data_IF_268763308254
#
_entry.id   IF_268763308254
#
_cell.length_a   1.000
_cell.length_b   1.000
_cell.length_c   1.000
_cell.angle_alpha   90.00
_cell.angle_beta   90.00
_cell.angle_gamma   90.00
#
_symmetry.space_group_name_H-M   'P 1'
#
loop_
_entity.id
_entity.type
_entity.pdbx_description
1 polymer ?
#
# COMPACT_ATOMS: atom_id res chain seq x y z
N UNK A 1 11.98 -47.51 19.01
CA UNK A 1 10.97 -46.83 18.78
C UNK A 1 11.17 -45.12 18.87
N UNK A 2 10.47 -44.20 18.49
CA UNK A 2 10.16 -43.11 19.31
C UNK A 2 9.07 -43.23 19.90
N UNK A 3 9.64 -42.75 20.83
CA UNK A 3 8.46 -42.15 22.12
C UNK A 3 7.29 -41.79 21.65
N UNK A 4 6.23 -42.24 21.98
CA UNK A 4 4.95 -41.46 21.69
C UNK A 4 4.45 -39.94 22.27
N UNK A 5 4.02 -39.41 21.11
CA UNK A 5 4.18 -37.58 21.46
C UNK A 5 2.64 -37.87 22.71
N UNK A 6 3.26 -37.21 23.92
CA UNK A 6 2.65 -37.49 24.88
C UNK A 6 1.77 -35.71 25.13
N UNK A 7 1.11 -35.86 25.26
CA UNK A 7 -0.07 -34.79 25.01
C UNK A 7 -1.19 -34.42 26.79
N UNK A 8 -1.17 -33.47 27.22
CA UNK A 8 -2.04 -33.15 28.66
C UNK A 8 -3.03 -32.66 27.99
N UNK A 9 -4.32 -31.84 28.72
CA UNK A 9 -5.49 -31.44 28.80
C UNK A 9 -5.41 -30.39 27.82
N UNK A 10 -3.99 -29.92 28.17
CA UNK A 10 -4.25 -28.58 27.99
C UNK A 10 -2.69 -28.43 27.61
N UNK A 11 -1.84 -27.80 26.20
CA UNK A 11 -0.72 -27.55 25.01
C UNK A 11 -0.68 -26.47 24.78
N UNK A 12 0.86 -25.96 24.99
CA UNK A 12 1.28 -25.13 23.38
C UNK A 12 1.91 -25.48 22.25
N UNK A 13 1.17 -25.01 21.51
CA UNK A 13 1.24 -25.21 20.26
C UNK A 13 1.75 -23.84 19.26
N UNK A 14 1.98 -23.66 17.94
CA UNK A 14 2.27 -22.94 17.14
C UNK A 14 1.31 -23.40 15.72
N UNK A 15 1.16 -22.54 14.98
CA UNK A 15 0.58 -22.37 13.78
C UNK A 15 1.37 -21.43 12.82
N UNK A 16 2.74 -22.08 12.34
CA UNK A 16 3.25 -21.35 11.25
C UNK A 16 2.51 -20.36 10.34
N UNK A 17 1.71 -21.27 9.73
CA UNK A 17 0.82 -20.76 8.23
C UNK A 17 0.49 -19.93 8.92
N UNK A 18 -0.23 -19.24 9.69
CA UNK A 18 -1.19 -18.33 10.39
C UNK A 18 -0.93 -17.27 11.04
N UNK A 19 0.81 -17.38 11.18
CA UNK A 19 1.72 -16.27 11.62
C UNK A 19 1.16 -16.87 13.17
N UNK A 20 0.95 -17.26 14.02
CA UNK A 20 1.14 -17.63 15.47
C UNK A 20 1.96 -18.52 15.67
N UNK A 21 2.77 -18.15 16.26
CA UNK A 21 3.83 -18.52 17.17
C UNK A 21 3.96 -19.49 18.56
N UNK A 22 2.69 -18.62 19.03
CA UNK A 22 2.26 -19.40 20.67
C UNK A 22 0.84 -19.37 20.87
N UNK A 23 0.24 -20.80 20.95
CA UNK A 23 -1.08 -20.30 21.38
C UNK A 23 -1.22 -21.51 22.30
N UNK A 24 -2.00 -21.36 23.22
CA UNK A 24 -2.58 -22.23 24.47
C UNK A 24 -3.70 -22.74 23.76
N UNK A 25 -3.81 -24.24 23.20
CA UNK A 25 -4.76 -25.22 22.71
C UNK A 25 -5.18 -26.27 23.93
N UNK A 26 -6.40 -26.25 24.20
CA UNK A 26 -7.58 -27.03 24.64
C UNK A 26 -7.16 -28.66 23.87
N UNK A 27 -7.08 -29.83 24.40
CA UNK A 27 -6.88 -31.35 24.01
C UNK A 27 -8.24 -31.90 24.10
N UNK A 28 -9.38 -31.81 23.07
CA UNK A 28 -10.68 -32.27 23.01
C UNK A 28 -10.70 -33.66 22.55
N UNK A 29 -11.04 -34.51 22.99
CA UNK A 29 -10.64 -36.02 22.28
C UNK A 29 -12.28 -35.85 21.63
N UNK A 30 -13.48 -35.44 22.50
CA UNK A 30 -14.87 -35.43 22.28
C UNK A 30 -14.86 -34.78 21.05
N UNK A 31 -14.22 -33.63 20.39
CA UNK A 31 -14.58 -32.80 19.71
C UNK A 31 -13.84 -33.48 18.09
N UNK A 32 -14.73 -33.99 17.11
CA UNK A 32 -14.31 -34.66 15.94
C UNK A 32 -13.00 -33.88 15.41
N UNK A 33 -13.05 -32.22 14.68
CA UNK A 33 -12.52 -31.91 14.43
C UNK A 33 -12.15 -30.40 15.25
N UNK A 34 -11.02 -29.98 14.72
CA UNK A 34 -10.16 -29.12 15.96
C UNK A 34 -10.86 -28.03 15.39
N UNK A 35 -11.40 -26.75 16.30
CA UNK A 35 -11.26 -25.50 16.23
C UNK A 35 -10.24 -24.26 16.91
N UNK A 36 -10.87 -23.34 15.46
CA UNK A 36 -9.28 -21.89 15.95
C UNK A 36 -10.67 -20.73 16.15
N UNK A 37 -10.13 -19.58 17.17
CA UNK A 37 -10.53 -18.63 17.50
C UNK A 37 -10.48 -17.76 16.34
N UNK A 38 -11.64 -17.39 15.55
CA UNK A 38 -11.37 -16.18 14.53
C UNK A 38 -12.70 -15.24 14.65
N UNK A 39 -12.44 -13.96 14.58
CA UNK A 39 -13.68 -13.16 14.46
C UNK A 39 -13.36 -12.14 12.79
N UNK A 40 -14.32 -11.12 12.31
CA UNK A 40 -14.50 -10.92 11.02
C UNK A 40 -14.16 -11.77 9.75
N UNK A 41 -14.42 -12.52 9.96
CA UNK A 41 -14.42 -13.87 9.06
C UNK A 41 -15.62 -13.63 7.83
N UNK A 42 -14.15 -12.91 6.51
CA UNK A 42 -14.77 -12.64 5.34
C UNK A 42 -14.14 -13.62 4.41
N UNK A 43 -14.99 -14.22 3.30
CA UNK A 43 -14.49 -15.07 1.94
C UNK A 43 -13.99 -13.87 0.94
N UNK A 44 -12.87 -14.29 0.30
CA UNK A 44 -12.51 -13.45 -0.86
C UNK A 44 -11.97 -15.02 -1.58
N UNK A 45 -11.62 -14.01 -2.83
CA UNK A 45 -10.83 -15.09 -3.91
C UNK A 45 -12.28 -15.80 -4.57
N UNK A 46 -11.64 -15.80 -5.94
CA UNK A 46 -12.39 -16.54 -7.07
C UNK A 46 -12.91 -17.59 -6.24
N UNK A 47 -13.91 -18.13 -7.17
CA UNK A 47 -14.73 -19.47 -6.55
C UNK A 47 -13.52 -20.54 -6.95
N UNK A 48 -12.96 -20.88 -8.17
CA UNK A 48 -12.12 -21.55 -8.22
C UNK A 48 -10.59 -21.53 -7.18
N UNK A 49 -10.76 -20.22 -6.51
CA UNK A 49 -9.38 -20.39 -5.59
C UNK A 49 -9.99 -19.75 -3.91
N UNK A 50 -10.81 -19.93 -3.69
CA UNK A 50 -11.89 -19.35 -2.34
C UNK A 50 -10.94 -19.12 -1.31
N UNK A 51 -10.62 -18.38 -0.67
CA UNK A 51 -10.17 -18.06 0.38
C UNK A 51 -10.99 -17.65 1.69
N UNK A 52 -9.95 -17.28 2.82
CA UNK A 52 -10.80 -16.61 4.15
C UNK A 52 -10.13 -15.90 4.64
N UNK A 53 -10.28 -14.57 5.14
CA UNK A 53 -9.28 -13.35 5.71
C UNK A 53 -10.01 -13.67 7.21
N UNK A 54 -9.76 -13.88 8.44
CA UNK A 54 -9.80 -12.96 9.65
C UNK A 54 -8.90 -12.49 10.47
N UNK A 55 -9.27 -12.14 11.98
CA UNK A 55 -8.31 -11.55 12.73
C UNK A 55 -8.30 -12.97 13.69
N UNK A 56 -7.43 -12.90 14.23
CA UNK A 56 -7.60 -13.85 15.82
C UNK A 56 -6.79 -13.24 16.51
N UNK A 57 -7.23 -13.58 17.95
CA UNK A 57 -6.65 -12.87 18.82
C UNK A 57 -5.94 -13.68 19.66
N UNK A 58 -4.46 -14.02 19.68
CA UNK A 58 -3.34 -15.28 20.57
C UNK A 58 -3.63 -15.10 22.38
N UNK A 59 -4.49 -13.99 22.62
CA UNK A 59 -3.68 -13.93 24.01
C UNK A 59 -4.81 -13.34 24.69
N UNK A 60 -5.53 -14.67 25.25
CA UNK A 60 -7.16 -14.21 26.12
C UNK A 60 -6.89 -12.68 26.91
N UNK A 61 -6.00 -12.23 27.59
CA UNK A 61 -5.96 -11.31 28.30
C UNK A 61 -5.88 -9.76 27.79
N UNK A 62 -5.14 -9.76 25.92
CA UNK A 62 -5.25 -9.31 25.52
C UNK A 62 -5.63 -9.02 24.07
N UNK A 63 -7.26 -8.75 24.45
CA UNK A 63 -7.68 -8.89 23.05
C UNK A 63 -7.60 -7.73 22.08
N UNK A 64 -6.81 -6.88 21.92
CA UNK A 64 -5.95 -5.62 21.38
C UNK A 64 -5.27 -6.62 20.48
N UNK A 65 -4.82 -7.17 21.16
CA UNK A 65 -3.58 -8.06 19.72
C UNK A 65 -4.76 -8.88 18.91
N UNK A 66 -4.81 -8.42 18.02
CA UNK A 66 -5.12 -8.97 16.84
C UNK A 66 -4.01 -9.31 15.50
N UNK A 67 -3.66 -10.52 15.73
CA UNK A 67 -2.95 -11.10 14.21
C UNK A 67 -3.85 -11.33 13.13
N UNK A 68 -3.74 -10.83 12.03
CA UNK A 68 -3.97 -10.96 10.45
C UNK A 68 -3.83 -12.35 9.72
N UNK A 69 -4.95 -13.08 9.27
CA UNK A 69 -4.77 -14.41 9.46
C UNK A 69 -5.49 -14.47 7.56
N UNK A 70 -5.13 -15.40 7.12
CA UNK A 70 -5.83 -15.96 5.75
C UNK A 70 -5.31 -17.01 5.11
N UNK A 71 -6.20 -17.98 4.42
CA UNK A 71 -6.03 -19.09 4.54
C UNK A 71 -7.06 -19.55 3.05
N UNK A 72 -6.67 -20.60 2.04
CA UNK A 72 -7.20 -21.40 1.67
C UNK A 72 -8.43 -22.01 2.11
N UNK A 73 -9.70 -21.77 1.55
CA UNK A 73 -10.86 -22.62 2.13
C UNK A 73 -10.88 -23.99 1.36
N UNK A 74 -10.97 -25.12 2.60
CA UNK A 74 -10.89 -26.37 1.87
C UNK A 74 -11.73 -27.23 2.01
N UNK A 75 -12.93 -26.44 2.93
CA UNK A 75 -14.44 -27.03 3.31
C UNK A 75 -15.23 -25.91 3.51
N UNK A 76 -16.64 -26.24 4.09
CA UNK A 76 -17.79 -25.77 4.96
C UNK A 76 -18.53 -27.26 5.11
N UNK A 77 -18.79 -26.78 6.88
CA UNK A 77 -18.86 -27.72 7.65
C UNK A 77 -19.62 -27.18 8.80
N UNK A 78 -21.05 -28.26 9.35
CA UNK A 78 -21.92 -27.31 10.12
C UNK A 78 -21.44 -27.99 10.96
N UNK A 79 -21.48 -27.39 12.28
CA UNK A 79 -20.87 -28.08 13.37
C UNK A 79 -21.65 -27.93 14.94
N UNK A 80 -22.17 -28.57 14.80
CA UNK A 80 -22.88 -28.45 16.33
C UNK A 80 -22.08 -28.62 18.09
N UNK A 81 -22.19 -27.11 18.83
CA UNK A 81 -21.88 -26.98 19.86
C UNK A 81 -21.82 -28.10 20.97
N UNK A 82 -21.51 -28.38 22.27
CA UNK A 82 -21.92 -28.85 23.07
C UNK A 82 -23.12 -28.56 23.48
N UNK A 83 -23.55 -27.32 22.95
CA UNK A 83 -24.58 -26.44 23.58
C UNK A 83 -25.96 -26.90 23.14
N UNK A 84 -25.52 -27.86 22.11
CA UNK A 84 -26.81 -27.77 20.74
C UNK A 84 -26.81 -27.02 19.96
N UNK A 85 -26.31 -25.70 19.93
CA UNK A 85 -26.19 -24.86 18.65
C UNK A 85 -25.43 -25.02 17.54
N UNK A 86 -26.24 -25.26 16.39
CA UNK A 86 -24.76 -25.79 15.02
C UNK A 86 -24.81 -24.38 14.41
N UNK A 87 -23.32 -24.65 13.96
CA UNK A 87 -23.06 -23.43 13.00
C UNK A 87 -22.69 -23.85 11.70
N UNK A 88 -22.43 -23.00 10.70
CA UNK A 88 -22.23 -23.48 9.21
C UNK A 88 -20.98 -23.05 9.46
N UNK A 89 -19.26 -23.87 9.54
CA UNK A 89 -17.94 -23.01 9.55
C UNK A 89 -17.09 -22.76 8.55
N UNK A 90 -16.70 -22.45 8.37
CA UNK A 90 -15.23 -22.14 7.18
C UNK A 90 -14.24 -23.44 7.73
N UNK A 91 -13.60 -24.19 7.23
CA UNK A 91 -12.41 -25.35 7.36
C UNK A 91 -11.54 -24.93 6.66
N UNK A 92 -10.16 -24.52 7.34
CA UNK A 92 -9.00 -24.41 7.09
C UNK A 92 -7.98 -25.65 7.09
N UNK A 93 -6.91 -25.81 6.09
CA UNK A 93 -6.10 -26.41 6.74
C UNK A 93 -4.64 -25.21 7.31
N UNK A 94 -3.87 -26.11 8.07
CA UNK A 94 -2.56 -25.16 9.01
C UNK A 94 -1.90 -26.53 9.09
N UNK A 95 -0.49 -25.77 8.99
CA UNK A 95 0.50 -26.92 9.77
C UNK A 95 0.21 -26.70 11.16
N UNK A 96 0.38 -27.86 12.51
CA UNK A 96 0.47 -27.69 13.75
C UNK A 96 1.76 -27.84 13.90
N UNK A 97 2.70 -27.12 15.22
CA UNK A 97 3.81 -27.81 15.18
C UNK A 97 3.65 -27.55 16.60
N UNK A 98 4.53 -28.64 17.05
CA UNK A 98 4.60 -28.92 18.66
C UNK A 98 5.89 -29.95 19.28
N UNK A 99 6.71 -29.37 20.12
CA UNK A 99 7.61 -30.39 20.02
C UNK A 99 8.47 -30.73 19.11
N UNK A 100 8.78 -29.91 18.10
CA UNK A 100 9.85 -30.03 16.96
C UNK A 100 8.84 -30.83 15.49
N UNK A 101 7.55 -31.39 16.08
CA UNK A 101 6.88 -32.49 15.08
C UNK A 101 5.98 -30.98 14.41
N UNK A 102 5.55 -31.68 13.54
CA UNK A 102 5.06 -30.61 12.39
C UNK A 102 4.00 -31.62 11.62
N UNK A 103 2.39 -31.33 11.62
CA UNK A 103 1.96 -32.15 10.98
C UNK A 103 0.76 -31.12 10.62
N UNK A 104 -0.28 -31.70 9.25
CA UNK A 104 -1.38 -30.66 8.84
C UNK A 104 -2.73 -30.68 10.20
N UNK A 105 -3.55 -29.84 9.72
CA UNK A 105 -4.71 -29.86 10.84
C UNK A 105 -5.48 -29.31 10.34
N UNK A 106 -6.51 -29.61 9.95
CA UNK A 106 -7.75 -28.66 9.99
C UNK A 106 -8.80 -28.06 10.92
N UNK A 107 -8.93 -27.10 10.49
CA UNK A 107 -9.34 -25.96 11.70
C UNK A 107 -10.81 -25.42 10.88
N UNK A 108 -11.42 -25.71 11.80
CA UNK A 108 -13.11 -24.62 11.99
C UNK A 108 -12.90 -23.45 12.44
N UNK A 109 -13.34 -22.21 11.78
CA UNK A 109 -12.97 -21.24 12.31
C UNK A 109 -14.36 -20.75 12.74
N UNK A 110 -14.43 -20.05 14.36
CA UNK A 110 -15.65 -19.34 14.51
C UNK A 110 -15.31 -18.37 16.28
N UNK A 111 -16.34 -17.82 16.24
CA UNK A 111 -16.13 -16.62 17.52
C UNK A 111 -15.95 -17.54 18.71
N UNK A 112 -14.42 -17.64 19.29
CA UNK A 112 -14.14 -18.08 20.85
C UNK A 112 -14.07 -17.17 21.78
N UNK A 113 -14.41 -15.90 21.21
CA UNK A 113 -13.92 -14.81 22.10
C UNK A 113 -14.24 -14.67 23.73
N UNK A 114 -15.10 -15.29 24.23
CA UNK A 114 -15.82 -15.76 25.58
C UNK A 114 -15.24 -17.11 26.44
N UNK A 115 -14.48 -17.35 25.55
CA UNK A 115 -13.55 -18.75 26.34
C UNK A 115 -12.45 -18.75 26.37
N UNK A 116 -11.81 -19.35 27.63
CA UNK A 116 -10.30 -19.62 28.13
C UNK A 116 -9.40 -19.75 26.21
N UNK A 117 -9.81 -20.70 25.94
CA UNK A 117 -9.00 -21.64 25.05
C UNK A 117 -9.63 -21.09 23.47
N UNK A 118 -8.39 -20.26 23.06
CA UNK A 118 -8.60 -19.74 21.69
C UNK A 118 -8.71 -20.86 20.51
N UNK A 119 -8.19 -22.09 20.73
CA UNK A 119 -8.02 -23.30 20.21
C UNK A 119 -8.19 -24.74 20.66
N UNK A 120 -8.79 -25.49 20.23
CA UNK A 120 -9.51 -26.98 20.16
C UNK A 120 -8.22 -27.47 19.37
N UNK A 121 -7.81 -28.68 19.79
CA UNK A 121 -7.11 -29.58 19.24
C UNK A 121 -8.44 -30.94 19.14
N UNK A 122 -9.12 -31.09 18.36
CA UNK A 122 -9.98 -32.19 18.29
C UNK A 122 -9.01 -33.63 17.79
N UNK A 123 -10.11 -34.67 17.63
CA UNK A 123 -9.46 -35.88 17.80
C UNK A 123 -8.50 -36.39 16.13
N UNK A 124 -9.18 -35.90 15.07
CA UNK A 124 -8.77 -35.54 14.22
C UNK A 124 -7.38 -34.65 13.73
N UNK A 125 -7.14 -33.91 14.72
CA UNK A 125 -5.72 -33.67 14.60
C UNK A 125 -4.43 -34.03 15.30
N UNK A 126 -4.85 -34.99 16.47
CA UNK A 126 -4.02 -35.58 17.15
C UNK A 126 -3.27 -36.71 15.99
N UNK A 127 -2.24 -36.67 15.91
CA UNK A 127 -1.16 -37.96 15.50
C UNK A 127 -1.63 -39.55 15.97
N UNK A 128 -1.82 -40.27 14.84
CA UNK A 128 -2.03 -41.69 15.44
C UNK A 128 -1.23 -41.89 16.78
N UNK A 129 0.22 -41.42 16.61
CA UNK A 129 1.38 -41.77 17.82
C UNK A 129 1.30 -41.30 18.98
N UNK A 130 0.26 -40.62 19.51
CA UNK A 130 0.00 -39.42 20.35
C UNK A 130 -0.82 -40.00 21.54
N UNK A 131 -0.50 -39.65 22.84
CA UNK A 131 -1.22 -40.13 23.76
C UNK A 131 -1.66 -39.19 24.61
N UNK A 132 -2.73 -39.19 24.71
CA UNK A 132 -3.41 -37.65 26.08
C UNK A 132 -3.48 -38.52 27.80
N UNK A 133 -2.79 -38.06 28.41
CA UNK A 133 -3.02 -37.98 29.75
C UNK A 133 -3.94 -36.93 30.36
N UNK A 134 -4.77 -36.97 30.92
CA UNK A 134 -6.13 -35.98 31.07
C UNK A 134 -5.89 -35.25 32.70
N UNK A 135 -5.07 -35.69 33.29
CA UNK A 135 -4.99 -35.31 34.31
C UNK A 135 -3.89 -34.21 34.52
N UNK A 136 -2.39 -34.22 33.45
CA UNK A 136 -1.45 -33.41 33.01
C UNK A 136 -1.74 -32.18 32.07
N UNK A 137 -1.11 -31.18 31.89
CA UNK A 137 -1.06 -30.33 31.32
C UNK A 137 0.60 -29.77 30.61
N UNK A 138 0.64 -29.19 30.06
CA UNK A 138 2.08 -29.07 29.20
C UNK A 138 2.74 -30.17 28.79
N UNK A 139 2.69 -31.37 28.96
CA UNK A 139 3.15 -32.43 28.58
C UNK A 139 4.63 -32.48 27.63
N UNK A 140 4.24 -31.18 26.74
CA UNK A 140 5.33 -30.78 26.19
C UNK A 140 6.03 -29.59 26.15
N UNK A 141 7.06 -28.77 25.47
CA UNK A 141 7.76 -27.59 25.60
C UNK A 141 6.97 -26.22 26.10
N UNK A 142 6.99 -25.52 26.71
CA UNK A 142 5.95 -24.36 26.88
C UNK A 142 6.71 -23.39 25.94
N UNK A 143 5.83 -22.38 24.78
CA UNK A 143 5.84 -21.25 24.41
C UNK A 143 5.32 -20.08 25.21
N UNK A 144 5.58 -18.74 25.28
CA UNK A 144 5.56 -18.09 25.55
C UNK A 144 4.88 -16.72 24.52
N UNK A 145 3.58 -15.97 24.62
CA UNK A 145 3.26 -14.75 24.66
C UNK A 145 4.32 -13.80 24.37
N UNK A 146 5.37 -13.76 24.62
CA UNK A 146 6.59 -12.47 24.71
C UNK A 146 6.96 -12.38 23.12
N UNK A 147 6.91 -12.97 22.34
CA UNK A 147 6.64 -13.03 20.89
C UNK A 147 6.08 -12.27 20.41
N UNK A 148 4.65 -12.48 20.72
CA UNK A 148 3.39 -10.85 20.40
C UNK A 148 4.21 -9.80 21.00
N UNK A 149 4.84 -9.48 21.50
CA UNK A 149 5.05 -7.90 21.92
C UNK A 149 6.25 -7.76 21.84
N UNK A 150 7.19 -8.40 20.54
CA UNK A 150 8.58 -8.19 20.51
C UNK A 150 8.64 -8.12 18.83
N UNK A 151 9.56 -7.58 18.10
CA UNK A 151 9.53 -7.80 16.92
C UNK A 151 9.51 -9.29 15.71
N UNK A 152 9.71 -10.34 16.86
CA UNK A 152 9.97 -11.33 16.47
C UNK A 152 8.83 -11.79 15.58
N UNK A 153 7.55 -11.19 16.53
CA UNK A 153 6.38 -11.63 15.25
C UNK A 153 6.16 -10.88 14.22
N UNK A 154 6.98 -9.94 13.76
CA UNK A 154 6.75 -9.61 12.00
C UNK A 154 7.42 -10.97 11.49
N UNK A 155 9.09 -10.98 12.31
CA UNK A 155 9.89 -11.98 11.32
C UNK A 155 9.27 -13.12 11.12
N UNK A 156 8.76 -13.96 12.26
CA UNK A 156 7.97 -15.22 12.20
C UNK A 156 6.51 -15.60 11.44
N UNK A 157 5.67 -14.19 11.35
CA UNK A 157 4.78 -13.80 10.21
C UNK A 157 5.10 -14.22 8.91
N UNK A 158 3.91 -15.56 8.25
CA UNK A 158 4.23 -15.87 7.15
C UNK A 158 3.64 -14.74 6.00
N UNK A 159 4.15 -15.03 4.47
CA UNK A 159 3.07 -14.33 3.73
C UNK A 159 2.05 -14.45 3.87
N UNK A 160 0.55 -14.09 3.82
CA UNK A 160 -0.72 -14.24 3.90
C UNK A 160 -1.33 -13.63 2.59
N UNK A 161 -2.09 -14.24 1.92
CA UNK A 161 -3.14 -13.94 1.10
C UNK A 161 -3.90 -12.62 1.26
N UNK A 162 -3.87 -11.17 0.62
CA UNK A 162 -4.35 -10.27 0.49
C UNK A 162 -5.40 -9.78 -0.50
N UNK A 163 -6.32 -9.06 0.52
CA UNK A 163 -7.21 -8.73 -0.60
C UNK A 163 -6.90 -7.27 -1.06
N UNK A 164 -6.79 -7.06 -2.19
CA UNK A 164 -6.27 -5.40 -2.81
C UNK A 164 -7.07 -5.09 -3.72
N UNK A 165 -7.50 -3.62 -3.43
CA UNK A 165 -8.34 -3.09 -4.22
C UNK A 165 -7.31 -2.22 -5.27
N UNK A 166 -7.48 -2.38 -6.85
CA UNK A 166 -6.56 -0.78 -7.81
C UNK A 166 -7.77 -0.32 -8.11
N UNK A 167 -7.78 0.87 -7.71
CA UNK A 167 -8.54 2.47 -8.07
C UNK A 167 -8.11 2.47 -9.55
N UNK A 168 -8.96 2.46 -10.80
CA UNK A 168 -8.66 2.61 -11.87
C UNK A 168 -9.68 2.67 -13.02
N UNK A 169 -10.00 3.76 -13.56
CA UNK A 169 -10.92 3.43 -15.20
C UNK A 169 -10.17 3.11 -16.43
N UNK A 170 -8.77 2.27 -16.18
CA UNK A 170 -8.26 2.00 -17.44
C UNK A 170 -7.86 1.02 -17.20
N UNK A 171 -8.42 -0.24 -16.92
CA UNK A 171 -8.02 -1.69 -16.62
C UNK A 171 -7.06 -2.48 -17.51
N UNK A 172 -6.97 -1.71 -18.51
CA UNK A 172 -6.53 -3.04 -19.73
C UNK A 172 -5.07 -2.12 -19.94
N UNK A 173 -4.77 -0.55 -19.11
CA UNK A 173 -3.26 -0.07 -19.22
C UNK A 173 -2.54 -1.06 -18.98
N UNK A 174 -1.16 -0.87 -19.37
CA UNK A 174 -0.14 -1.83 -18.87
C UNK A 174 0.20 -2.07 -17.40
N UNK A 175 0.16 -0.60 -16.65
CA UNK A 175 0.44 -0.35 -15.45
C UNK A 175 -0.87 -1.40 -14.43
N UNK A 176 -1.83 -1.08 -14.78
CA UNK A 176 -2.62 -2.00 -14.12
C UNK A 176 -2.91 -3.39 -14.40
N UNK A 177 -2.64 -3.79 -15.67
CA UNK A 177 -2.68 -5.39 -15.79
C UNK A 177 -1.80 -5.52 -14.99
N UNK A 178 -0.01 -5.22 -14.85
CA UNK A 178 0.86 -5.70 -14.37
C UNK A 178 0.86 -5.26 -13.11
N UNK A 179 0.04 -4.55 -12.60
CA UNK A 179 -0.46 -4.83 -11.04
C UNK A 179 -1.18 -5.88 -10.60
N UNK A 180 -2.39 -6.06 -11.06
CA UNK A 180 -3.01 -7.32 -11.45
C UNK A 180 -2.51 -9.00 -11.33
N UNK A 181 -1.57 -8.76 -12.31
CA UNK A 181 -0.78 -10.35 -12.47
C UNK A 181 0.52 -10.41 -11.28
N UNK A 182 1.10 -9.47 -10.99
CA UNK A 182 1.93 -9.80 -10.14
C UNK A 182 1.26 -9.81 -8.59
N UNK A 183 0.20 -9.43 -8.58
CA UNK A 183 -0.53 -9.62 -6.93
C UNK A 183 -0.40 -11.16 -7.32
N UNK A 184 -1.63 -11.35 -7.99
CA UNK A 184 -2.38 -12.60 -7.73
C UNK A 184 -1.10 -14.00 -8.35
N UNK A 185 0.36 -13.37 -9.26
CA UNK A 185 1.09 -14.19 -8.98
C UNK A 185 2.10 -14.66 -8.17
N UNK A 186 1.71 -13.38 -6.56
CA UNK A 186 2.14 -13.76 -5.60
C UNK A 186 0.71 -14.26 -4.45
N UNK A 187 0.18 -14.89 -4.83
CA UNK A 187 -1.20 -15.41 -4.14
C UNK A 187 -2.42 -14.06 -3.70
N UNK A 188 -2.21 -12.86 -4.34
CA UNK A 188 -3.15 -12.12 -3.32
C UNK A 188 -4.80 -12.37 -4.52
N UNK A 189 -5.38 -11.58 -3.52
CA UNK A 189 -6.75 -11.37 -4.86
C UNK A 189 -6.89 -9.70 -5.26
N UNK A 190 -6.50 -9.50 -6.46
CA UNK A 190 -6.74 -8.07 -7.08
C UNK A 190 -8.23 -7.29 -7.39
N UNK A 191 -8.39 -6.68 -6.79
CA UNK A 191 -10.11 -6.30 -7.74
C UNK A 191 -9.68 -4.95 -8.44
N UNK A 192 -9.97 -4.64 -9.84
CA UNK A 192 -10.00 -3.17 -10.39
C UNK A 192 -11.32 -2.50 -9.87
N UNK A 193 -11.41 -1.43 -9.66
CA UNK A 193 -12.94 -1.41 -9.19
C UNK A 193 -12.67 0.63 -10.31
N UNK A 194 -13.15 0.66 -10.88
CA UNK A 194 -13.65 2.43 -11.65
C UNK A 194 -14.15 3.17 -10.31
N UNK A 195 -12.87 3.96 -10.08
CA UNK A 195 -12.74 4.91 -9.08
C UNK A 195 -14.64 5.58 -9.27
N UNK A 196 -14.96 6.05 -10.67
CA UNK A 196 -16.55 6.90 -10.67
C UNK A 196 -17.48 6.32 -10.49
N UNK A 197 -17.36 5.09 -10.58
CA UNK A 197 -18.45 4.09 -10.39
C UNK A 197 -18.77 3.61 -8.63
N UNK A 198 -17.80 4.20 -7.78
CA UNK A 198 -18.00 4.38 -6.35
C UNK A 198 -18.63 5.93 -5.71
N UNK A 199 -19.84 4.94 -4.82
CA UNK A 199 -20.16 6.06 -4.03
C UNK A 199 -20.56 5.64 -2.57
N UNK A 200 -20.59 6.61 -1.67
CA UNK A 200 -20.19 6.56 -0.45
C UNK A 200 -21.14 6.87 0.77
N UNK A 201 -21.83 5.87 1.76
CA UNK A 201 -22.25 6.67 2.69
C UNK A 201 -21.52 7.51 4.29
N UNK A 202 -21.60 8.62 4.17
CA UNK A 202 -21.31 9.40 5.16
C UNK A 202 -22.01 9.69 6.45
N UNK A 203 -21.86 9.08 7.72
CA UNK A 203 -22.33 9.31 8.48
C UNK A 203 -21.49 8.69 9.81
N UNK A 204 -21.56 9.40 11.02
CA UNK A 204 -20.82 9.33 12.12
C UNK A 204 -20.41 7.43 12.40
N UNK A 205 -21.21 6.85 11.99
CA UNK A 205 -21.83 5.62 12.59
C UNK A 205 -20.99 4.41 11.59
N UNK A 206 -21.15 4.44 10.42
CA UNK A 206 -21.69 3.76 9.57
C UNK A 206 -20.78 3.99 8.13
N UNK A 207 -19.53 4.82 8.37
CA UNK A 207 -19.39 5.32 6.86
C UNK A 207 -18.85 3.84 6.02
N UNK A 208 -18.96 3.97 4.71
CA UNK A 208 -18.86 2.83 3.94
C UNK A 208 -18.62 3.30 2.41
N UNK A 209 -18.33 2.77 1.44
CA UNK A 209 -18.68 2.79 -0.12
C UNK A 209 -19.07 1.43 -0.94
N UNK A 210 -20.08 1.74 -1.59
CA UNK A 210 -20.72 1.17 -2.37
C UNK A 210 -19.87 1.17 -4.23
N UNK A 211 -20.16 0.21 -4.71
CA UNK A 211 -20.11 -0.11 -6.18
C UNK A 211 -21.31 -0.64 -6.37
N UNK A 212 -21.82 -0.41 -7.75
CA UNK A 212 -23.02 -0.90 -8.35
C UNK A 212 -23.87 -1.34 -7.61
N UNK A 213 -24.49 -0.90 -6.88
CA UNK A 213 -25.71 -1.29 -5.62
C UNK A 213 -24.67 -2.06 -4.86
N UNK A 214 -23.85 -2.36 -4.53
CA UNK A 214 -23.36 -3.54 -3.62
C UNK A 214 -22.39 -2.49 -2.67
N UNK A 215 -22.16 -3.05 -1.12
CA UNK A 215 -20.90 -2.28 -0.48
C UNK A 215 -20.51 -3.22 -0.52
N UNK A 216 -18.71 -2.30 -0.94
CA UNK A 216 -17.47 -2.89 -0.70
C UNK A 216 -16.98 -3.42 -0.12
N UNK A 217 -16.56 -4.40 0.08
CA UNK A 217 -15.89 -5.77 1.40
C UNK A 217 -14.46 -5.08 1.87
N UNK A 218 -14.12 -5.40 2.93
CA UNK A 218 -12.95 -4.77 3.51
C UNK A 218 -11.48 -5.27 2.87
N UNK A 219 -10.63 -4.42 2.40
CA UNK A 219 -9.39 -4.35 1.72
C UNK A 219 -8.06 -4.15 2.23
N UNK A 220 -7.18 -4.96 2.66
CA UNK A 220 -6.04 -4.87 3.06
C UNK A 220 -4.95 -3.44 2.51
N UNK A 221 -5.33 -3.59 1.36
CA UNK A 221 -4.44 -2.28 0.74
C UNK A 221 -5.38 -1.76 -0.32
N UNK A 222 -5.07 -0.50 -0.39
CA UNK A 222 -5.72 0.14 -2.06
C UNK A 222 -4.58 1.09 -2.61
N UNK A 223 -5.20 0.74 -3.99
CA UNK A 223 -3.47 1.36 -4.74
C UNK A 223 -4.29 2.24 -5.59
N UNK A 224 -4.56 3.36 -5.16
CA UNK A 224 -5.37 4.45 -6.32
C UNK A 224 -4.37 4.74 -7.22
N UNK A 225 -5.21 4.52 -9.17
CA UNK A 225 -4.26 5.21 -10.23
C UNK A 225 -4.95 6.18 -10.43
N UNK A 226 -5.19 7.38 -9.94
CA UNK A 226 -6.59 8.12 -9.95
C UNK A 226 -5.50 9.29 -10.74
N UNK A 227 -6.57 8.93 -12.08
CA UNK A 227 -6.26 10.14 -13.67
C UNK A 227 -6.20 11.91 -13.23
N UNK A 228 -5.76 12.50 -13.98
CA UNK A 228 -6.17 14.48 -13.46
C UNK A 228 -6.98 14.26 -13.64
N UNK A 229 -8.17 14.07 -14.97
CA UNK A 229 -9.29 14.44 -15.13
C UNK A 229 -10.63 14.11 -13.91
N UNK A 230 -10.43 13.31 -13.14
CA UNK A 230 -10.48 12.67 -11.71
C UNK A 230 -10.24 13.54 -10.48
N UNK A 231 -9.33 13.69 -10.59
CA UNK A 231 -9.03 14.39 -9.11
C UNK A 231 -9.42 14.67 -7.58
N UNK A 232 -10.30 15.49 -7.99
CA UNK A 232 -11.45 15.54 -6.60
C UNK A 232 -12.02 14.28 -6.70
N UNK A 233 -12.72 14.01 -7.33
CA UNK A 233 -13.60 12.87 -6.61
C UNK A 233 -13.01 11.80 -6.69
N UNK A 234 -11.89 11.07 -6.89
CA UNK A 234 -10.98 9.60 -6.96
C UNK A 234 -10.20 10.25 -5.69
N UNK A 235 -10.16 11.38 -5.21
CA UNK A 235 -9.64 11.70 -3.81
C UNK A 235 -10.39 11.50 -2.77
N UNK A 236 -11.72 11.94 -3.28
CA UNK A 236 -12.68 11.93 -2.46
C UNK A 236 -12.89 10.19 -1.73
N UNK A 237 -12.97 9.15 -2.96
CA UNK A 237 -13.12 7.88 -2.62
C UNK A 237 -11.60 7.66 -1.89
N UNK A 238 -10.78 7.86 -2.05
CA UNK A 238 -9.52 7.63 -1.59
C UNK A 238 -9.38 8.04 0.13
N UNK A 239 -9.93 9.01 0.34
CA UNK A 239 -10.31 9.26 1.56
C UNK A 239 -11.46 8.99 2.37
N UNK A 240 -12.60 7.88 1.89
CA UNK A 240 -13.31 7.67 2.37
C UNK A 240 -12.77 5.67 2.97
N UNK A 241 -12.36 5.30 2.10
CA UNK A 241 -11.66 3.94 1.94
C UNK A 241 -10.20 4.71 3.62
N UNK A 242 -9.62 5.58 3.44
CA UNK A 242 -8.69 6.31 4.81
C UNK A 242 -9.50 6.21 5.91
N UNK A 243 -10.80 7.25 5.81
CA UNK A 243 -11.55 7.11 7.03
C UNK A 243 -12.31 5.67 7.51
N UNK A 244 -12.60 4.33 6.73
CA UNK A 244 -13.07 3.24 7.15
C UNK A 244 -11.59 2.76 7.54
N UNK A 245 -10.48 3.21 7.63
CA UNK A 245 -9.72 2.60 8.25
C UNK A 245 -8.47 1.58 7.27
N UNK A 246 -8.99 1.95 6.27
CA UNK A 246 -8.06 1.30 5.06
C UNK A 246 -7.16 1.98 4.79
N UNK A 247 -5.14 1.21 4.54
CA UNK A 247 -4.54 1.75 4.40
C UNK A 247 -4.80 1.97 2.56
N UNK A 248 -4.23 3.11 2.35
CA UNK A 248 -4.05 3.49 0.74
C UNK A 248 -2.42 3.72 0.20
N UNK A 249 -2.09 3.23 -0.80
CA UNK A 249 -0.63 3.63 -1.50
C UNK A 249 -1.31 4.15 -2.83
N UNK A 250 -1.45 5.42 -2.92
CA UNK A 250 -0.66 6.35 -1.94
C UNK A 250 -2.14 7.11 -1.23
N UNK A 251 -2.28 7.62 -0.24
CA UNK A 251 -2.87 8.80 0.38
C UNK A 251 -3.34 9.91 -0.11
N UNK A 252 -4.91 10.34 0.07
CA UNK A 252 -5.28 11.14 -0.33
C UNK A 252 -5.10 12.35 -0.66
N UNK A 253 -4.69 12.81 1.03
CA UNK A 253 -3.64 14.28 0.82
C UNK A 253 -2.08 14.54 0.21
N UNK A 254 -1.56 13.59 -0.04
CA UNK A 254 -0.52 13.40 -0.78
C UNK A 254 -0.48 13.15 -2.67
N UNK A 255 -1.80 12.59 -2.89
CA UNK A 255 -2.21 13.38 -4.27
C UNK A 255 -2.52 14.17 -4.45
N UNK A 256 -3.74 14.81 -4.14
CA UNK A 256 -3.95 16.06 -4.13
C UNK A 256 -2.94 16.95 -4.33
N UNK A 257 -1.94 16.69 -3.39
CA UNK A 257 -0.81 17.81 -2.77
C UNK A 257 0.06 18.02 -4.10
N UNK A 258 0.61 16.35 -4.62
CA UNK A 258 1.21 16.33 -6.33
C UNK A 258 0.69 16.90 -7.11
N UNK A 259 -1.42 16.56 -7.08
CA UNK A 259 -1.52 17.49 -8.40
C UNK A 259 -1.45 19.11 -8.72
N UNK A 260 -1.59 19.58 -7.84
CA UNK A 260 -1.35 20.81 -7.83
C UNK A 260 -0.30 21.74 -7.91
N UNK A 261 -0.39 21.81 -8.89
CA UNK A 261 1.42 22.78 -9.57
C UNK A 261 1.60 23.82 -8.07
N UNK A 262 0.49 24.74 -7.76
CA UNK A 262 1.46 25.56 -6.76
C UNK A 262 1.67 24.93 -5.73
N UNK A 263 0.67 24.50 -4.83
CA UNK A 263 0.50 23.61 -3.60
C UNK A 263 2.12 22.85 -3.70
N UNK A 264 2.27 22.24 -4.77
CA UNK A 264 3.13 21.25 -4.75
C UNK A 264 4.65 22.05 -4.77
N UNK A 265 5.25 23.26 -5.12
CA UNK A 265 6.08 24.05 -5.56
C UNK A 265 5.75 24.94 -4.22
N UNK A 266 4.92 24.81 -3.52
CA UNK A 266 5.18 25.53 -1.92
C UNK A 266 5.43 24.37 -1.03
N UNK A 267 4.89 23.18 -1.25
CA UNK A 267 5.45 21.89 -0.13
C UNK A 267 6.83 21.90 -0.52
N UNK A 268 7.52 21.54 -1.86
CA UNK A 268 9.14 21.37 -1.77
C UNK A 268 9.52 22.50 -1.38
N UNK A 269 9.10 23.78 -1.14
CA UNK A 269 9.78 24.92 -0.83
C UNK A 269 9.91 24.96 0.55
N UNK A 270 8.73 24.47 1.07
CA UNK A 270 8.75 24.34 2.66
C UNK A 270 9.45 23.72 3.06
N UNK A 271 9.82 22.30 2.51
CA UNK A 271 10.96 21.55 2.85
C UNK A 271 12.39 22.06 2.24
N UNK A 272 12.78 22.76 1.85
CA UNK A 272 14.12 23.25 1.38
C UNK A 272 14.25 22.19 0.12
N UNK A 273 13.83 22.10 -0.89
CA UNK A 273 13.97 20.94 -1.71
C UNK A 273 14.17 21.68 -2.73
N UNK A 274 15.08 21.35 -3.37
CA UNK A 274 15.74 22.07 -4.94
C UNK A 274 14.91 22.10 -6.04
N UNK A 275 14.53 23.44 -7.09
CA UNK A 275 13.51 23.06 -7.57
C UNK A 275 13.33 24.71 -8.49
N UNK A 276 13.55 24.73 -9.86
CA UNK A 276 13.44 25.82 -10.71
C UNK A 276 13.20 26.99 -9.98
N UNK A 277 13.57 28.57 -10.45
CA UNK A 277 13.15 29.36 -9.35
C UNK A 277 11.76 29.92 -10.28
N UNK A 278 10.69 29.84 -9.49
CA UNK A 278 9.28 29.74 -9.57
C UNK A 278 8.51 31.08 -9.25
N UNK A 279 7.95 31.97 -10.09
CA UNK A 279 6.82 33.04 -9.65
C UNK A 279 5.28 32.27 -10.00
N UNK A 280 4.54 32.36 -9.20
CA UNK A 280 2.86 32.28 -9.18
C UNK A 280 2.13 33.83 -9.60
N UNK A 281 1.31 34.18 -10.33
CA UNK A 281 0.23 34.81 -10.52
C UNK A 281 -1.12 34.49 -11.19
N UNK A 282 -1.85 35.52 -11.04
CA UNK A 282 -2.96 35.39 -11.41
C UNK A 282 -3.23 36.51 -12.33
N UNK A 283 -3.40 37.83 -11.87
CA UNK A 283 -3.05 39.03 -12.49
C UNK A 283 -2.44 39.92 -11.66
N UNK A 284 -1.22 40.20 -12.02
CA UNK A 284 0.05 41.53 -10.90
C UNK A 284 -0.25 42.29 -12.38
N UNK A 285 -0.14 43.39 -11.77
CA UNK A 285 -0.12 44.55 -12.76
C UNK A 285 1.25 44.85 -13.06
N UNK A 286 2.25 44.24 -12.32
CA UNK A 286 3.54 44.22 -12.37
C UNK A 286 4.08 42.93 -13.24
N UNK A 287 3.89 42.73 -14.46
CA UNK A 287 4.67 41.89 -15.16
C UNK A 287 6.37 41.91 -14.97
N UNK A 288 6.92 43.50 -14.82
CA UNK A 288 7.99 43.38 -14.60
C UNK A 288 9.45 42.72 -13.92
N UNK A 289 8.35 43.04 -12.47
CA UNK A 289 8.55 42.48 -11.30
C UNK A 289 8.91 41.43 -11.32
N UNK A 290 7.67 40.80 -11.88
CA UNK A 290 7.49 38.61 -12.10
C UNK A 290 8.09 38.64 -12.74
N UNK A 291 9.07 38.81 -13.48
CA UNK A 291 10.04 38.70 -14.54
C UNK A 291 11.61 38.81 -14.11
N UNK A 292 11.32 39.71 -13.00
CA UNK A 292 13.13 39.80 -12.50
C UNK A 292 12.98 39.04 -11.34
N UNK A 293 12.18 38.13 -11.01
CA UNK A 293 12.12 37.57 -9.72
C UNK A 293 13.10 36.33 -10.35
N UNK A 294 12.06 35.89 -11.86
CA UNK A 294 12.52 34.30 -11.73
C UNK A 294 13.80 34.86 -12.68
N UNK A 295 14.26 35.60 -13.14
CA UNK A 295 15.84 36.02 -14.29
C UNK A 295 15.31 36.40 -15.20
N UNK A 296 16.15 37.01 -15.88
CA UNK A 296 16.12 36.79 -17.59
C UNK A 296 16.10 35.67 -17.77
N UNK A 297 15.11 36.38 -19.39
CA UNK A 297 14.50 35.10 -20.33
C UNK A 297 15.72 33.76 -21.07
N UNK A 298 15.79 32.85 -21.42
CA UNK A 298 14.27 32.28 -21.40
C UNK A 298 13.73 31.71 -19.60
N UNK A 299 12.79 31.90 -19.76
CA UNK A 299 12.02 31.45 -19.38
C UNK A 299 10.62 30.32 -19.66
N UNK A 300 10.00 29.95 -19.16
CA UNK A 300 8.78 28.87 -19.28
C UNK A 300 7.35 29.54 -18.13
N UNK A 301 6.38 29.71 -19.22
CA UNK A 301 5.29 30.30 -18.65
C UNK A 301 4.50 28.86 -18.63
N UNK A 302 3.56 28.83 -17.73
CA UNK A 302 2.95 27.01 -17.28
C UNK A 302 1.27 27.74 -17.06
N UNK A 303 0.24 26.82 -17.65
CA UNK A 303 -0.94 27.52 -17.23
C UNK A 303 -1.26 26.20 -15.98
N UNK A 304 -2.10 26.32 -15.10
CA UNK A 304 -2.56 25.75 -13.89
C UNK A 304 -3.32 25.10 -14.76
N UNK A 305 -4.33 25.23 -15.04
CA UNK A 305 -5.70 24.57 -15.38
C UNK A 305 -5.30 23.72 -17.22
N UNK A 306 -4.48 23.25 -17.09
CA UNK A 306 -3.29 21.99 -18.46
C UNK A 306 -3.12 20.93 -17.46
N UNK A 307 -3.56 19.88 -18.97
CA UNK A 307 -3.53 18.50 -18.69
C UNK A 307 -2.47 18.38 -20.11
N UNK A 308 -1.27 17.20 -19.63
CA UNK A 308 -0.66 16.74 -20.76
C UNK A 308 0.34 17.77 -21.49
N UNK A 309 0.69 18.66 -20.56
CA UNK A 309 1.86 19.77 -21.60
C UNK A 309 1.43 20.55 -22.41
N UNK A 310 0.14 20.89 -22.44
CA UNK A 310 -0.53 22.01 -23.50
C UNK A 310 -0.49 22.97 -22.15
N UNK A 311 -0.44 24.24 -23.13
CA UNK A 311 -0.42 25.31 -21.94
C UNK A 311 1.12 25.39 -21.15
N UNK A 312 1.99 24.83 -21.57
CA UNK A 312 3.42 24.92 -21.64
C UNK A 312 4.04 25.85 -22.51
N UNK A 313 5.00 26.95 -22.53
CA UNK A 313 4.98 28.18 -23.68
C UNK A 313 6.78 27.86 -22.96
N UNK A 314 7.91 27.93 -23.56
CA UNK A 314 9.64 28.73 -23.80
C UNK A 314 8.86 29.92 -24.43
N UNK A 315 9.59 30.98 -23.59
CA UNK A 315 9.56 32.70 -23.61
C UNK A 315 11.30 32.45 -23.98
N UNK A 316 11.73 32.92 -25.25
CA UNK A 316 13.28 32.53 -25.60
C UNK A 316 13.49 34.28 -24.89
N UNK A 317 12.84 35.32 -25.03
CA UNK A 317 13.03 36.58 -25.07
C UNK A 317 12.00 37.13 -24.08
N UNK A 318 12.38 38.21 -23.60
CA UNK A 318 11.56 39.13 -22.20
C UNK A 318 10.44 39.47 -22.64
N UNK A 319 10.27 40.30 -23.88
CA UNK A 319 9.25 40.41 -24.88
C UNK A 319 8.49 39.14 -25.00
N UNK A 320 8.45 38.09 -25.22
CA UNK A 320 7.81 37.06 -25.47
C UNK A 320 7.35 36.79 -23.96
N UNK A 321 7.76 36.42 -23.71
CA UNK A 321 7.53 36.37 -21.85
C UNK A 321 6.50 37.17 -22.06
N UNK A 322 6.40 38.41 -21.37
CA UNK A 322 6.04 39.38 -21.42
C UNK A 322 4.40 39.51 -22.03
N UNK A 323 4.24 39.03 -23.78
CA UNK A 323 3.43 38.69 -24.54
C UNK A 323 2.85 37.47 -24.28
N UNK A 324 3.27 36.45 -23.46
CA UNK A 324 2.47 35.50 -23.21
C UNK A 324 1.88 35.74 -21.80
N UNK A 325 2.38 36.43 -21.30
CA UNK A 325 1.88 36.57 -19.93
C UNK A 325 0.74 37.51 -20.00
N UNK A 326 1.10 38.14 -20.67
CA UNK A 326 -0.57 39.70 -20.94
C UNK A 326 -1.83 38.83 -21.52
N UNK A 327 -1.49 37.81 -22.47
CA UNK A 327 -2.22 36.93 -23.14
C UNK A 327 -3.15 35.80 -22.00
N UNK A 328 -2.50 35.34 -21.24
CA UNK A 328 -3.11 34.74 -19.91
C UNK A 328 -3.94 35.70 -18.92
N UNK A 329 -3.36 36.88 -19.28
CA UNK A 329 -3.99 37.78 -18.22
C UNK A 329 -5.57 38.17 -18.85
N UNK A 330 -5.44 37.97 -19.85
CA UNK A 330 -7.00 38.61 -20.99
C UNK A 330 -7.81 37.43 -20.85
N UNK A 331 -6.97 36.04 -20.43
CA UNK A 331 -7.88 34.59 -20.02
C UNK A 331 -8.14 34.82 -18.78
N UNK A 332 -8.07 35.13 -17.87
CA UNK A 332 -8.45 35.51 -16.46
C UNK A 332 -7.56 34.21 -16.22
N UNK A 333 -7.19 33.04 -15.99
CA UNK A 333 -6.08 32.28 -16.14
C UNK A 333 -5.04 32.71 -14.90
N UNK A 334 -4.83 31.89 -13.80
CA UNK A 334 -4.01 31.09 -13.23
C UNK A 334 -2.74 31.01 -13.58
N UNK A 335 -1.27 31.35 -13.85
CA UNK A 335 -0.08 30.83 -14.38
C UNK A 335 1.27 30.57 -13.67
N UNK A 336 2.16 30.01 -14.15
CA UNK A 336 3.42 29.67 -13.07
C UNK A 336 4.55 30.52 -14.45
N UNK A 337 5.49 31.53 -13.86
CA UNK A 337 6.87 31.55 -14.51
C UNK A 337 7.52 31.14 -13.74
N UNK A 338 8.76 29.95 -14.56
CA UNK A 338 9.54 29.68 -14.54
C UNK A 338 11.22 29.45 -14.66
N UNK A 339 12.18 29.83 -14.42
CA UNK A 339 13.09 29.82 -14.93
C UNK A 339 13.53 28.41 -15.70
N UNK A 340 13.99 28.51 -16.80
CA UNK A 340 14.83 27.75 -17.81
C UNK A 340 15.79 27.10 -17.69
N UNK A 341 16.38 26.19 -17.52
CA UNK A 341 17.30 25.62 -16.45
C UNK A 341 18.11 24.75 -18.26
N UNK A 342 18.84 25.39 -18.54
CA UNK A 342 19.46 25.51 -19.92
C UNK A 342 20.25 24.35 -19.59
N UNK A 343 21.19 23.85 -18.62
CA UNK A 343 22.10 22.83 -18.43
C UNK A 343 21.68 21.49 -18.80
N UNK A 344 19.80 21.43 -18.71
CA UNK A 344 19.51 19.89 -18.48
C UNK A 344 19.06 19.23 -20.04
N UNK A 345 19.63 20.63 -20.78
CA UNK A 345 19.91 20.71 -22.23
C UNK A 345 18.43 19.85 -22.67
N UNK A 346 17.23 19.85 -22.44
CA UNK A 346 15.98 18.98 -23.24
C UNK A 346 15.97 17.67 -22.33
N UNK A 347 16.91 17.68 -21.20
CA UNK A 347 16.51 16.40 -20.59
C UNK A 347 16.16 16.06 -19.47
N UNK A 348 15.50 15.17 -18.92
CA UNK A 348 15.18 15.01 -17.39
C UNK A 348 15.57 13.32 -16.71
N UNK A 349 15.74 13.41 -15.94
CA UNK A 349 15.39 12.37 -14.93
C UNK A 349 14.30 11.68 -14.18
N UNK A 350 13.64 11.04 -14.62
CA UNK A 350 12.16 10.38 -14.05
C UNK A 350 13.23 8.75 -13.20
N UNK A 351 12.88 9.21 -11.50
CA UNK A 351 12.95 8.59 -10.38
C UNK A 351 12.17 7.66 -10.31
N UNK A 352 11.81 6.05 -10.14
CA UNK A 352 10.70 5.81 -9.59
C UNK A 352 11.06 5.60 -7.91
N UNK A 353 10.10 6.34 -6.73
CA UNK A 353 10.80 6.35 -5.68
C UNK A 353 9.02 5.04 -4.97
N UNK A 354 9.59 4.12 -4.36
CA UNK A 354 9.06 3.43 -3.50
C UNK A 354 9.39 2.61 -2.33
N UNK A 355 8.89 3.44 -0.99
CA UNK A 355 8.79 2.73 0.29
C UNK A 355 10.31 3.69 0.59
N UNK A 356 10.44 4.72 0.34
CA UNK A 356 11.92 5.38 0.28
C UNK A 356 13.09 4.88 0.04
N UNK A 357 12.73 4.84 -0.92
CA UNK A 357 14.64 4.09 -2.18
C UNK A 357 14.00 4.73 -3.60
N UNK A 358 14.88 4.89 -4.22
CA UNK A 358 14.95 4.38 -5.59
C UNK A 358 14.79 3.69 -6.56
N UNK A 359 13.58 2.57 -7.04
CA UNK A 359 13.53 1.45 -7.75
C UNK A 359 14.43 1.51 -8.77
N UNK A 360 13.79 2.49 -9.69
CA UNK A 360 14.26 2.82 -10.91
C UNK A 360 14.71 4.08 -11.41
N UNK A 361 15.09 4.39 -11.97
CA UNK A 361 16.30 5.68 -13.12
C UNK A 361 16.11 5.76 -14.14
N UNK A 362 15.14 6.86 -15.34
CA UNK A 362 15.24 6.72 -16.19
C UNK A 362 15.37 7.72 -17.14
N UNK A 363 16.12 8.52 -18.03
CA UNK A 363 16.76 9.62 -18.47
C UNK A 363 15.57 9.27 -19.55
N UNK A 364 14.89 10.41 -19.85
CA UNK A 364 14.30 10.78 -20.86
C UNK A 364 14.43 12.12 -21.42
N UNK A 365 14.57 11.65 -22.91
CA UNK A 365 15.28 13.07 -23.82
C UNK A 365 14.28 13.69 -24.97
N UNK A 366 14.09 14.70 -25.08
CA UNK A 366 13.27 15.51 -25.80
C UNK A 366 13.57 14.91 -27.51
N UNK A 367 12.32 15.23 -28.35
CA UNK A 367 12.74 15.34 -29.51
C UNK A 367 13.71 16.42 -30.20
N UNK A 368 14.13 16.23 -31.49
CA UNK A 368 14.75 17.61 -32.18
C UNK A 368 13.90 18.55 -32.18
N UNK A 369 14.11 19.77 -31.87
CA UNK A 369 13.79 20.78 -32.13
C UNK A 369 12.44 20.65 -30.95
N UNK A 370 12.21 20.06 -30.00
CA UNK A 370 11.51 19.95 -28.15
C UNK A 370 12.31 20.33 -27.22
N UNK A 371 11.46 21.16 -26.36
CA UNK A 371 12.27 21.43 -25.17
C UNK A 371 11.70 20.20 -24.12
N UNK A 372 10.54 19.48 -24.38
CA UNK A 372 9.83 19.15 -23.35
C UNK A 372 10.37 17.16 -23.58
N UNK A 373 10.43 16.30 -22.78
CA UNK A 373 10.92 15.31 -22.84
C UNK A 373 9.96 14.32 -22.24
N UNK A 374 9.03 14.48 -22.58
CA UNK A 374 7.69 13.49 -22.24
C UNK A 374 7.90 12.41 -23.77
N UNK A 375 7.62 11.23 -23.17
CA UNK A 375 7.91 9.95 -23.79
C UNK A 375 5.99 9.97 -24.96
N UNK A 376 5.28 10.40 -24.43
CA UNK A 376 3.79 10.66 -25.06
C UNK A 376 3.94 11.82 -26.37
N UNK A 377 4.91 12.08 -26.24
CA UNK A 377 5.40 13.33 -27.26
C UNK A 377 6.36 12.76 -27.77
N UNK A 378 6.97 11.76 -28.42
CA UNK A 378 7.38 11.06 -29.38
C UNK A 378 9.61 11.44 -28.25
N UNK A 379 9.45 11.72 -26.69
CA UNK A 379 10.76 11.29 -26.75
C UNK A 379 11.12 10.06 -26.10
N UNK A 380 12.64 9.51 -26.38
CA UNK A 380 12.98 8.53 -26.19
C UNK A 380 13.51 8.45 -24.49
N UNK A 381 13.21 7.22 -24.10
CA UNK A 381 13.94 6.50 -22.36
C UNK A 381 14.67 5.94 -22.16
N UNK A 382 16.00 5.88 -21.83
CA UNK A 382 17.15 5.01 -21.24
C UNK A 382 17.34 4.84 -19.68
N UNK A 383 17.95 3.69 -19.50
CA UNK A 383 17.94 3.45 -17.99
C UNK A 383 19.17 4.81 -17.96
N UNK A 384 19.47 5.31 -16.53
CA UNK A 384 20.53 6.30 -15.93
C UNK A 384 21.01 6.26 -14.77
N UNK A 385 22.25 6.01 -14.09
CA UNK A 385 22.63 6.14 -13.07
C UNK A 385 22.80 7.26 -12.51
N UNK A 386 22.10 7.72 -11.53
CA UNK A 386 21.89 8.66 -10.68
C UNK A 386 22.64 8.73 -9.46
N UNK A 387 23.01 10.49 -9.29
CA UNK A 387 23.97 10.74 -8.15
C UNK A 387 23.33 10.51 -7.16
N UNK A 388 24.10 10.57 -5.45
CA UNK A 388 24.20 10.23 -4.34
C UNK A 388 22.74 11.39 -4.27
N UNK A 389 22.83 12.65 -4.33
CA UNK A 389 22.71 14.01 -4.56
C UNK A 389 20.88 14.21 -5.25
N UNK A 390 20.52 13.17 -6.65
CA UNK A 390 19.47 12.66 -7.33
C UNK A 390 18.99 12.06 -6.52
N UNK A 391 19.46 11.14 -5.90
CA UNK A 391 18.86 10.06 -5.53
C UNK A 391 18.01 10.89 -3.66
N UNK A 392 19.08 11.67 -3.05
CA UNK A 392 18.38 11.84 -1.64
C UNK A 392 17.68 13.05 -2.18
N UNK A 393 17.50 13.82 -3.03
CA UNK A 393 16.56 14.80 -3.02
C UNK A 393 15.33 13.80 -3.85
N UNK A 394 15.40 13.12 -5.06
CA UNK A 394 14.18 12.35 -4.94
C UNK A 394 13.11 11.96 -3.75
N UNK A 395 13.88 11.26 -2.62
CA UNK A 395 13.50 10.22 -1.72
C UNK A 395 12.71 11.62 -0.77
N UNK A 396 13.53 12.20 -0.75
CA UNK A 396 13.01 13.81 0.09
C UNK A 396 11.73 14.44 -0.40
N UNK A 397 11.71 14.72 -1.78
CA UNK A 397 10.49 14.97 -2.51
C UNK A 397 9.55 13.96 -2.27
N UNK A 398 9.81 12.74 -2.59
CA UNK A 398 8.59 12.02 -2.60
C UNK A 398 8.01 11.60 -0.85
N UNK A 399 9.08 11.64 0.03
CA UNK A 399 8.93 12.26 1.04
C UNK A 399 7.93 13.13 1.49
N UNK A 400 8.22 14.38 1.29
CA UNK A 400 7.53 15.66 1.60
C UNK A 400 6.01 15.70 1.32
N UNK A 401 5.54 14.62 0.15
CA UNK A 401 4.21 14.32 -0.42
C UNK A 401 3.72 13.65 0.19
N UNK A 402 4.05 12.51 1.31
CA UNK A 402 3.67 11.56 1.95
C UNK A 402 3.40 10.45 1.12
N UNK A 403 4.67 10.63 -0.04
CA UNK A 403 3.78 9.44 -1.46
C UNK A 403 4.88 8.04 -1.13
N UNK A 404 4.34 7.01 -1.07
CA UNK A 404 5.02 5.87 -0.53
C UNK A 404 5.17 5.13 -2.05
N UNK A 405 4.66 5.79 -3.19
CA UNK A 405 4.58 5.08 -4.71
C UNK A 405 5.00 6.61 -5.44
N UNK A 406 6.18 7.30 -5.82
CA UNK A 406 5.75 8.25 -6.52
C UNK A 406 6.80 7.99 -7.90
N UNK A 407 6.44 8.99 -9.08
CA UNK A 407 7.49 9.23 -10.21
C UNK A 407 7.93 10.49 -9.74
N UNK A 408 9.19 10.87 -9.34
CA UNK A 408 10.15 12.63 -9.19
C UNK A 408 11.26 12.75 -10.31
N UNK A 409 10.32 13.93 -11.37
CA UNK A 409 10.91 14.19 -12.47
C UNK A 409 12.06 15.10 -12.13
N UNK A 410 13.40 15.29 -12.08
CA UNK A 410 14.52 15.57 -11.72
C UNK A 410 14.97 16.80 -12.99
N UNK A 411 15.54 17.82 -13.19
CA UNK A 411 16.34 18.18 -13.97
C UNK A 411 17.89 18.74 -13.64
N UNK A 412 18.66 18.15 -13.98
CA UNK A 412 19.90 18.54 -13.35
C UNK A 412 20.60 19.80 -14.02
N UNK A 413 21.19 20.63 -13.12
CA UNK A 413 21.53 22.03 -12.77
C UNK A 413 23.20 21.99 -12.17
N UNK A 414 23.75 23.20 -12.39
CA UNK A 414 25.64 23.63 -11.67
C UNK A 414 25.35 23.59 -10.64
N UNK A 415 23.85 24.01 -10.03
CA UNK A 415 23.64 24.15 -8.81
C UNK A 415 23.06 22.71 -7.63
N UNK A 416 23.04 21.59 -8.37
CA UNK A 416 22.69 20.46 -8.04
C UNK A 416 20.98 19.90 -8.63
N UNK A 417 20.36 18.73 -8.15
CA UNK A 417 19.34 18.60 -8.84
C UNK A 417 18.19 19.39 -8.63
N UNK A 418 17.40 19.53 -9.53
CA UNK A 418 16.07 20.55 -9.26
C UNK A 418 15.15 19.49 -9.96
N UNK A 419 14.03 19.42 -8.67
CA UNK A 419 12.69 18.94 -8.96
C UNK A 419 11.82 19.64 -9.64
N UNK A 420 11.32 18.51 -10.61
CA UNK A 420 10.11 19.35 -11.97
C UNK A 420 8.88 19.16 -11.49
N UNK A 421 8.67 17.75 -10.86
CA UNK A 421 7.17 17.43 -11.22
C UNK A 421 7.76 16.27 -9.78
N UNK A 422 6.01 15.98 -8.99
CA UNK A 422 6.01 14.67 -8.00
C UNK A 422 4.54 13.99 -8.21
N UNK A 423 5.01 13.19 -9.39
CA UNK A 423 3.87 12.49 -9.89
C UNK A 423 3.16 11.07 -8.82
N UNK A 424 2.22 11.28 -8.14
CA UNK A 424 1.68 10.06 -7.43
C UNK A 424 0.86 8.79 -7.88
N UNK A 425 0.76 9.11 -9.46
CA UNK A 425 0.70 7.59 -10.15
C UNK A 425 1.24 7.29 -11.00
N UNK A 426 2.85 7.68 -10.87
CA UNK A 426 3.61 7.07 -12.13
C UNK A 426 3.05 5.70 -13.20
N UNK A 427 3.70 6.16 -14.34
CA UNK A 427 3.31 4.83 -15.26
C UNK A 427 4.38 3.62 -14.87
N UNK A 428 4.13 2.62 -14.99
CA UNK A 428 5.00 1.45 -15.26
C UNK A 428 6.21 0.82 -16.28
N UNK A 429 5.30 1.07 -17.08
CA UNK A 429 6.06 0.70 -18.90
C UNK A 429 7.51 1.28 -19.28
N UNK A 430 7.22 2.37 -19.28
CA UNK A 430 8.67 2.93 -19.87
C UNK A 430 10.30 2.91 -18.69
N UNK A 431 9.52 2.49 -17.67
CA UNK A 431 10.55 2.47 -16.80
C UNK A 431 10.80 0.77 -16.42
N UNK A 432 10.12 0.22 -16.34
CA UNK A 432 10.26 -0.98 -16.68
C UNK A 432 10.88 -1.36 -17.87
N UNK A 433 10.37 -1.60 -19.17
CA UNK A 433 10.96 -1.19 -20.62
C UNK A 433 12.48 -1.07 -20.42
N UNK A 434 12.48 0.38 -20.01
CA UNK A 434 14.11 0.85 -19.98
C UNK A 434 15.09 0.29 -19.12
N UNK A 435 14.35 -0.21 -17.97
CA UNK A 435 15.46 -0.39 -16.44
C UNK A 435 15.92 -2.06 -16.43
N UNK A 436 15.11 -2.67 -17.19
CA UNK A 436 14.64 -4.50 -16.79
C UNK A 436 14.30 -4.43 -15.92
N UNK A 437 13.49 -4.19 -14.81
CA UNK A 437 13.17 -3.93 -13.35
C UNK A 437 11.89 -4.31 -13.23
N UNK A 438 11.65 -5.51 -12.63
CA UNK A 438 9.92 -5.69 -12.08
C UNK A 438 9.74 -4.32 -10.47
N UNK A 439 9.45 -3.97 -11.15
CA UNK A 439 8.43 -2.80 -9.97
C UNK A 439 7.55 -2.67 -9.43
N UNK A 440 6.56 -3.52 -10.26
CA UNK A 440 5.29 -3.99 -9.63
C UNK A 440 5.67 -5.11 -8.14
N UNK A 441 6.79 -5.54 -8.65
CA UNK A 441 7.30 -6.29 -7.61
C UNK A 441 7.71 -5.86 -6.13
N UNK A 442 8.68 -4.69 -6.53
CA UNK A 442 8.64 -4.09 -5.63
C UNK A 442 7.85 -3.47 -4.73
N UNK A 443 6.87 -2.80 -5.62
CA UNK A 443 5.63 -2.74 -5.01
C UNK A 443 4.70 -3.38 -4.34
N UNK A 444 4.78 -4.85 -4.57
CA UNK A 444 4.23 -5.98 -3.32
C UNK A 444 5.12 -6.18 -2.70
N UNK A 445 6.46 -6.00 -2.36
CA UNK A 445 7.29 -6.42 -1.41
C UNK A 445 7.13 -5.17 -0.43
N UNK A 446 6.76 -4.09 -0.51
CA UNK A 446 6.08 -2.95 0.31
C UNK A 446 5.50 -3.14 0.36
N UNK A 447 3.97 -3.58 0.36
CA UNK A 447 2.40 -4.01 0.79
C UNK A 447 2.60 -4.97 1.63
N UNK A 448 3.15 -6.43 1.32
CA UNK A 448 3.41 -7.60 2.17
C UNK A 448 4.31 -7.18 3.27
N UNK A 449 4.97 -6.20 3.29
CA UNK A 449 6.08 -5.87 4.46
C UNK A 449 4.86 -4.92 5.22
N UNK A 450 4.04 -4.46 4.90
CA UNK A 450 3.18 -3.42 5.51
C UNK A 450 1.99 -3.83 6.23
N UNK A 451 1.31 -5.24 5.49
CA UNK A 451 0.70 -5.92 6.11
C UNK A 451 0.89 -6.88 7.22
N UNK A 452 2.44 -6.74 7.73
CA UNK A 452 2.99 -8.15 8.59
C UNK A 452 2.05 -7.26 9.99
N UNK A 453 2.21 -8.48 10.70
CA UNK A 453 1.94 -7.06 12.17
C UNK A 453 2.54 -6.87 12.67
N UNK A 454 2.42 -5.76 13.28
CA UNK A 454 2.71 -4.90 14.47
C UNK A 454 3.38 -5.51 15.93
N UNK A 455 4.61 -5.58 16.40
CA UNK A 455 4.39 -5.69 17.82
C UNK A 455 3.45 -5.26 18.87
N UNK A 456 3.13 -5.94 19.69
CA UNK A 456 1.72 -5.30 20.90
C UNK A 456 3.00 -4.11 21.49
N UNK A 457 2.47 -3.08 21.89
CA UNK A 457 2.76 -2.22 22.48
C UNK A 457 2.72 -2.72 24.43
N UNK A 458 4.36 -2.51 24.72
CA UNK A 458 3.91 -3.27 26.00
C UNK A 458 3.86 -2.17 26.97
N UNK A 459 2.86 -2.28 27.84
CA UNK A 459 2.27 -1.56 28.65
C UNK A 459 3.22 -0.79 29.42
N UNK A 460 3.39 0.35 29.42
CA UNK A 460 4.28 1.68 30.48
C UNK A 460 3.94 0.90 31.39
N UNK A 461 4.58 1.03 32.38
CA UNK A 461 3.95 1.10 33.70
C UNK A 461 3.43 2.49 34.05
N UNK A 462 2.32 2.41 35.04
CA UNK A 462 1.58 3.36 34.79
C UNK A 462 2.50 4.16 35.96
N UNK A 463 2.96 5.01 35.30
CA UNK A 463 3.38 5.96 36.45
C UNK A 463 1.71 6.29 37.34
N UNK A 464 2.05 5.39 38.64
CA UNK A 464 0.92 5.85 39.75
C UNK A 464 1.74 7.09 40.30
N UNK A 465 1.05 8.65 40.02
CA UNK A 465 1.64 9.94 40.45
C UNK A 465 0.50 10.66 40.58
#
# INVERSE_FOLDING_TARGET
MTEPLRLGWEEWVALPDLGLPALKAKVDTGAKTSALHAFEIEPFGPASNPKVRFLMYPVPQKPELAIACSAPVVDRREVTSSNGEAELRYVIESKLQLDGRTWPVELTLTDRGSMQYRMLIGRQGIPEDAVVAPQDSFCQPELTYDVYSSAKVREVAPDRSLRIAVLSREPDTYSTRRLVEEGEKRGHTVEVIDTLRCYMTLNAMAPDIYYDGKRLPRYDAVIPRVGASITPYGTAIVRQFETIGTWCLNGSAGITASRDKLHAHQVLARQKIGMPVTAFASSPKDTANLMNIVGSAPVIVKLLESTQGKGVVLAETKKAAESVISAFRGLKANFLVQQFVKEANGEDIRCIVMGGRVEASIKRSAAAGEFRSNLHMGGTASAVKITKAERETAIRAARAFGLGLAGVDLLRSDDGPKVLEVNSSPGFEGAETASGKNLCGALYDMIEKRARPAPARKRGRSSQS
#
